data_IF_544384536605
#
_entry.id   IF_544384536605
#
_cell.length_a   1.000
_cell.length_b   1.000
_cell.length_c   1.000
_cell.angle_alpha   90.00
_cell.angle_beta   90.00
_cell.angle_gamma   90.00
#
_symmetry.space_group_name_H-M   'P 1'
#
loop_
_entity.id
_entity.type
_entity.pdbx_description
1 polymer ?
#
# COMPACT_ATOMS: atom_id res chain seq x y z
N UNK A 1 -30.73 -18.49 41.27
CA UNK A 1 -31.36 -18.96 39.60
C UNK A 1 -30.88 -17.56 39.04
N UNK A 2 -31.56 -16.22 39.71
CA UNK A 2 -31.49 -14.89 39.09
C UNK A 2 -29.96 -14.48 38.52
N UNK A 3 -28.97 -15.14 39.37
CA UNK A 3 -27.47 -14.79 39.48
C UNK A 3 -26.75 -15.42 38.39
N UNK A 4 -27.06 -16.93 38.18
CA UNK A 4 -26.70 -17.57 36.66
C UNK A 4 -26.93 -16.75 35.81
N UNK A 5 -28.08 -16.37 35.12
CA UNK A 5 -28.64 -15.94 34.06
C UNK A 5 -28.11 -14.59 33.87
N UNK A 6 -27.39 -13.88 34.62
CA UNK A 6 -26.49 -12.45 34.37
C UNK A 6 -25.09 -12.67 34.25
N UNK A 7 -24.55 -13.81 34.69
CA UNK A 7 -23.22 -14.07 34.41
C UNK A 7 -23.04 -14.43 32.92
N UNK A 8 -24.12 -15.13 32.37
CA UNK A 8 -24.31 -16.03 31.16
C UNK A 8 -24.65 -14.99 30.10
N UNK A 9 -25.43 -13.53 30.75
CA UNK A 9 -25.91 -12.35 29.66
C UNK A 9 -24.45 -11.63 29.47
N UNK A 10 -23.61 -11.69 30.62
CA UNK A 10 -22.26 -10.53 30.65
C UNK A 10 -21.04 -11.38 29.43
N UNK A 11 -21.08 -12.36 30.20
CA UNK A 11 -20.68 -13.38 29.27
C UNK A 11 -20.71 -13.40 27.73
N UNK A 12 -21.68 -13.23 27.35
CA UNK A 12 -22.05 -13.13 25.72
C UNK A 12 -21.50 -11.41 25.21
N UNK A 13 -21.94 -10.59 25.65
CA UNK A 13 -21.43 -9.14 25.63
C UNK A 13 -20.27 -9.18 25.55
N UNK A 14 -18.82 -9.85 26.01
CA UNK A 14 -17.58 -9.93 25.72
C UNK A 14 -17.12 -10.55 23.95
N UNK A 15 -17.55 -10.70 23.28
CA UNK A 15 -17.41 -11.87 22.06
C UNK A 15 -17.28 -10.83 21.11
N UNK A 16 -18.13 -9.37 20.69
CA UNK A 16 -18.44 -9.11 20.10
C UNK A 16 -17.41 -8.09 19.62
N UNK A 17 -16.38 -7.46 20.57
CA UNK A 17 -15.04 -6.74 19.75
C UNK A 17 -13.74 -7.39 19.12
N UNK A 18 -14.48 -7.83 18.25
CA UNK A 18 -13.30 -8.01 17.41
C UNK A 18 -13.60 -7.31 16.37
N UNK A 19 -13.10 -6.23 16.21
CA UNK A 19 -13.14 -4.82 15.13
C UNK A 19 -12.33 -5.47 14.26
N UNK A 20 -12.29 -6.62 13.11
CA UNK A 20 -11.32 -6.62 12.03
C UNK A 20 -11.47 -5.34 11.61
N UNK A 21 -9.84 -4.33 11.99
CA UNK A 21 -9.84 -3.22 11.49
C UNK A 21 -8.97 -3.68 10.33
N UNK A 22 -9.67 -4.10 9.08
CA UNK A 22 -9.35 -4.35 8.24
C UNK A 22 -8.52 -2.51 7.50
N UNK A 23 -7.24 -2.44 7.73
CA UNK A 23 -6.26 -1.63 7.34
C UNK A 23 -6.85 -2.12 5.49
N UNK A 24 -7.56 -0.99 5.55
CA UNK A 24 -7.60 -0.61 3.84
C UNK A 24 -6.34 -0.38 3.25
N UNK A 25 -5.53 -1.43 2.72
CA UNK A 25 -4.13 -1.53 2.47
C UNK A 25 -4.64 -0.62 1.41
N UNK A 26 -3.88 0.79 1.04
CA UNK A 26 -3.88 1.53 0.43
C UNK A 26 -2.72 1.37 -0.78
N UNK A 27 -3.41 1.13 -2.21
CA UNK A 27 -2.75 0.88 -3.31
C UNK A 27 -2.00 2.44 -4.15
N UNK A 28 -1.13 2.52 -4.58
CA UNK A 28 -1.00 3.32 -5.53
C UNK A 28 -1.61 3.22 -6.79
N UNK A 29 -1.26 4.41 -7.98
CA UNK A 29 -1.51 4.15 -9.29
C UNK A 29 -1.68 3.19 -10.40
N UNK A 30 -0.88 2.32 -9.50
CA UNK A 30 0.15 1.09 -10.27
C UNK A 30 -1.47 -1.00 -10.60
N UNK A 31 -2.51 -0.13 -9.47
CA UNK A 31 -3.51 -1.35 -8.91
C UNK A 31 -4.18 -2.08 -10.36
N UNK A 32 -4.29 -1.25 -11.33
CA UNK A 32 -5.19 -1.39 -12.81
C UNK A 32 -4.41 -1.92 -13.72
N UNK A 33 -3.20 -1.80 -13.35
CA UNK A 33 -1.72 -2.16 -14.51
C UNK A 33 -2.02 -3.87 -14.69
N UNK A 34 -1.65 -4.12 -15.85
CA UNK A 34 -1.63 -5.85 -16.42
C UNK A 34 -0.46 -6.41 -16.38
N UNK A 35 0.64 -5.60 -16.16
CA UNK A 35 2.21 -6.23 -16.55
C UNK A 35 2.54 -6.59 -14.45
N UNK A 36 2.49 -7.96 -14.27
CA UNK A 36 2.86 -8.33 -13.24
C UNK A 36 4.45 -7.84 -12.43
N UNK A 37 5.45 -7.20 -13.01
CA UNK A 37 6.14 -6.30 -11.88
C UNK A 37 5.31 -4.76 -11.64
N UNK A 38 5.04 -4.59 -12.55
CA UNK A 38 3.91 -3.01 -11.95
C UNK A 38 2.94 -3.70 -10.54
N UNK A 39 2.18 -4.61 -10.64
CA UNK A 39 1.30 -4.83 -9.90
C UNK A 39 2.31 -5.21 -8.39
N UNK A 40 3.27 -5.57 -8.36
CA UNK A 40 4.33 -5.97 -7.24
C UNK A 40 4.19 -4.76 -6.82
N UNK A 41 4.63 -3.74 -7.35
CA UNK A 41 4.53 -2.10 -6.66
C UNK A 41 3.89 -1.60 -6.71
N UNK A 42 2.37 -2.01 -6.62
CA UNK A 42 0.50 -1.33 -6.56
C UNK A 42 0.31 -1.31 -5.34
N UNK A 43 0.98 -1.73 -3.81
CA UNK A 43 0.99 -1.79 -2.82
C UNK A 43 2.29 -0.81 -1.89
N UNK A 44 3.25 -0.54 -2.43
CA UNK A 44 4.13 0.13 -1.84
C UNK A 44 3.75 1.60 -1.22
N UNK A 45 4.83 2.22 -0.38
CA UNK A 45 4.43 3.47 -0.26
C UNK A 45 4.40 4.10 -0.79
N UNK A 46 5.49 4.29 -1.55
CA UNK A 46 5.62 4.89 -2.97
C UNK A 46 4.40 5.59 -4.13
N UNK A 47 3.98 6.63 -4.09
CA UNK A 47 2.94 7.02 -5.30
C UNK A 47 3.46 6.36 -6.53
N UNK A 48 3.65 5.39 -6.65
CA UNK A 48 4.17 4.97 -7.99
C UNK A 48 3.10 5.33 -8.80
N UNK A 49 3.13 5.99 -10.22
CA UNK A 49 2.29 6.03 -11.30
C UNK A 49 2.88 5.38 -12.71
N UNK A 50 1.51 4.54 -13.66
CA UNK A 50 2.51 4.06 -14.82
C UNK A 50 2.95 4.87 -15.73
N UNK A 51 4.05 4.70 -16.49
CA UNK A 51 4.10 5.50 -17.83
C UNK A 51 3.06 6.38 -18.62
N UNK A 52 3.25 7.12 -18.63
CA UNK A 52 2.13 8.25 -19.19
C UNK A 52 2.87 9.63 -19.12
N UNK A 53 3.08 10.51 -20.01
CA UNK A 53 3.09 11.84 -20.58
C UNK A 53 2.39 12.85 -19.47
N UNK A 54 1.43 12.77 -19.37
CA UNK A 54 0.50 13.29 -18.01
C UNK A 54 1.04 13.77 -17.21
N UNK A 55 1.80 12.34 -16.35
CA UNK A 55 2.74 12.64 -15.13
C UNK A 55 3.79 13.38 -15.36
N UNK A 56 4.40 13.40 -16.74
CA UNK A 56 5.55 14.27 -16.87
C UNK A 56 5.26 15.99 -16.94
N UNK A 57 4.47 15.66 -17.83
CA UNK A 57 3.98 16.93 -17.75
C UNK A 57 2.83 17.59 -16.11
N UNK A 58 2.53 17.10 -15.67
CA UNK A 58 2.34 17.88 -14.20
C UNK A 58 3.49 17.84 -13.56
N UNK A 59 4.16 16.98 -13.45
CA UNK A 59 5.58 17.40 -12.91
C UNK A 59 6.52 18.44 -13.19
N UNK A 60 5.95 18.35 -14.30
CA UNK A 60 6.82 19.63 -15.34
C UNK A 60 5.75 21.48 -14.46
N UNK A 61 4.47 20.77 -14.60
CA UNK A 61 3.98 21.88 -14.15
C UNK A 61 3.98 22.60 -12.40
N UNK A 62 4.00 21.36 -11.91
CA UNK A 62 4.52 21.76 -10.54
C UNK A 62 6.08 22.33 -10.17
N UNK A 63 6.94 21.97 -11.06
CA UNK A 63 8.70 22.06 -10.94
C UNK A 63 8.79 21.27 -9.69
N UNK A 64 8.27 19.78 -9.73
CA UNK A 64 8.73 18.56 -9.26
C UNK A 64 10.10 17.80 -10.06
N UNK A 65 10.63 16.99 -9.30
CA UNK A 65 11.46 15.86 -9.71
C UNK A 65 10.54 14.63 -10.12
N UNK A 66 11.32 13.85 -11.20
CA UNK A 66 10.62 12.99 -11.54
C UNK A 66 11.83 11.77 -10.86
N UNK A 67 11.27 10.90 -10.46
CA UNK A 67 12.09 9.52 -10.75
C UNK A 67 11.17 8.12 -11.18
N UNK A 68 12.23 7.71 -12.37
CA UNK A 68 12.14 6.79 -13.33
C UNK A 68 12.76 5.60 -12.81
N UNK A 69 11.87 4.41 -12.48
CA UNK A 69 12.29 3.10 -12.54
C UNK A 69 11.77 2.46 -13.42
N UNK A 70 12.93 1.57 -14.48
CA UNK A 70 12.37 0.48 -14.98
C UNK A 70 12.74 -0.69 -14.02
N UNK A 71 12.15 -2.27 -14.50
CA UNK A 71 12.50 -3.25 -14.33
C UNK A 71 11.34 -4.41 -15.15
N UNK A 72 11.88 -5.48 -14.54
CA UNK A 72 10.83 -6.89 -14.71
C UNK A 72 10.59 -7.76 -13.75
N UNK A 73 9.53 -8.52 -13.66
CA UNK A 73 9.20 -9.53 -13.03
C UNK A 73 10.32 -10.44 -12.23
N UNK A 74 11.06 -10.45 -13.20
CA UNK A 74 12.55 -11.60 -12.86
C UNK A 74 13.90 -10.55 -12.47
N UNK A 75 13.96 -9.43 -11.76
CA UNK A 75 14.92 -8.49 -11.79
C UNK A 75 15.15 -9.19 -10.26
N UNK A 76 15.80 -9.62 -10.39
CA UNK A 76 16.65 -9.63 -8.93
C UNK A 76 16.60 -8.83 -8.27
N UNK A 77 17.56 -7.70 -8.78
CA UNK A 77 17.92 -6.35 -7.53
C UNK A 77 16.67 -5.39 -8.33
N UNK A 78 15.90 -4.92 -9.13
CA UNK A 78 14.54 -4.44 -8.68
C UNK A 78 14.15 -5.14 -7.32
N UNK A 79 13.92 -6.19 -6.88
CA UNK A 79 13.49 -7.18 -5.86
C UNK A 79 14.25 -6.66 -4.63
N UNK A 80 15.26 -6.87 -4.60
CA UNK A 80 16.63 -5.82 -3.78
C UNK A 80 15.78 -4.44 -3.31
N UNK A 81 15.55 -3.89 -4.60
CA UNK A 81 15.35 -2.74 -4.55
C UNK A 81 14.41 -1.89 -3.62
N UNK A 82 13.07 -2.93 -4.10
CA UNK A 82 11.80 -2.98 -3.77
C UNK A 82 11.73 -2.72 -2.00
N UNK A 83 12.43 -3.79 -1.82
CA UNK A 83 12.26 -4.41 -0.44
C UNK A 83 13.45 -3.30 0.44
N UNK A 84 14.50 -2.68 0.38
CA UNK A 84 15.18 -1.97 0.79
C UNK A 84 14.95 -0.49 0.61
N UNK A 85 13.99 0.12 -0.14
CA UNK A 85 13.84 1.39 -0.80
C UNK A 85 12.67 1.86 -0.90
N UNK A 86 11.92 1.10 -1.41
CA UNK A 86 10.58 1.01 -1.82
C UNK A 86 9.26 0.88 -1.02
N UNK A 87 9.77 0.04 -0.09
CA UNK A 87 9.06 -0.55 0.99
C UNK A 87 8.74 0.36 2.19
N UNK A 88 10.17 1.19 2.28
CA UNK A 88 10.55 1.69 3.64
C UNK A 88 9.42 3.25 3.51
N UNK A 89 9.09 3.46 4.69
CA UNK A 89 8.06 4.76 4.65
C UNK A 89 8.36 5.66 4.57
N UNK A 90 10.30 6.08 5.48
CA UNK A 90 10.37 7.43 5.31
C UNK A 90 11.07 7.15 3.79
N UNK A 91 11.84 6.55 3.11
CA UNK A 91 12.05 6.97 1.40
C UNK A 91 10.85 7.62 1.10
N UNK A 92 9.89 6.70 1.15
CA UNK A 92 8.03 7.34 0.45
C UNK A 92 8.13 8.07 0.86
N UNK A 93 7.95 8.84 1.64
CA UNK A 93 7.89 10.61 1.86
C UNK A 93 8.98 11.68 1.37
N UNK A 94 9.98 11.42 0.89
CA UNK A 94 10.88 11.71 0.59
C UNK A 94 10.19 11.81 -0.92
N UNK A 95 10.28 10.44 -1.42
CA UNK A 95 9.86 10.59 -2.84
C UNK A 95 8.91 10.62 -3.45
N UNK A 96 7.65 10.83 -2.28
CA UNK A 96 6.25 11.10 -2.78
C UNK A 96 6.20 13.26 -2.43
#
# INVERSE_FOLDING_TARGET
>A
MKIKLFYFISLLLIVTACENKESKEMSNNLINETSPYLLQHAYNPVDWNPWDSKYLDLAKKENKLVIISVGYSSCHWCHVMERESFEDTIAAKLMN
#
